data_IF_371079250506
#
_entry.id   IF_371079250506
#
_cell.length_a   1.000
_cell.length_b   1.000
_cell.length_c   1.000
_cell.angle_alpha   90.00
_cell.angle_beta   90.00
_cell.angle_gamma   90.00
#
_symmetry.space_group_name_H-M   'P 1'
#
loop_
_entity.id
_entity.type
_entity.pdbx_description
1 polymer ?
#
# COMPACT_ATOMS: atom_id res chain seq x y z
N UNK A 1 28.18 37.76 47.80
CA UNK A 1 26.22 37.32 47.11
C UNK A 1 25.64 38.07 46.20
N UNK A 2 25.18 38.60 46.63
CA UNK A 2 23.81 39.52 45.87
C UNK A 2 24.50 39.59 44.72
N UNK A 3 25.46 40.83 44.48
CA UNK A 3 25.52 40.49 42.85
C UNK A 3 25.79 40.06 41.99
N UNK A 4 26.03 38.40 42.49
CA UNK A 4 26.72 37.82 41.57
C UNK A 4 25.35 36.65 41.05
N UNK A 5 24.48 36.66 42.18
CA UNK A 5 23.10 36.15 41.90
C UNK A 5 22.55 36.60 40.67
N UNK A 6 22.73 37.41 40.86
CA UNK A 6 21.91 38.93 39.96
C UNK A 6 22.04 38.57 38.52
N UNK A 7 23.10 37.70 38.11
CA UNK A 7 23.79 37.49 36.68
C UNK A 7 23.75 36.16 36.62
N UNK A 8 24.09 35.45 37.38
CA UNK A 8 24.32 33.96 37.11
C UNK A 8 22.60 32.71 36.96
N UNK A 9 22.06 33.39 38.44
CA UNK A 9 20.59 32.98 38.06
C UNK A 9 19.80 33.31 37.05
N UNK A 10 19.67 34.13 36.37
CA UNK A 10 19.13 34.42 35.00
C UNK A 10 19.65 33.95 33.70
N UNK A 11 21.12 33.85 33.84
CA UNK A 11 21.68 32.89 32.58
C UNK A 11 21.35 31.15 33.21
N UNK A 12 21.31 30.86 34.41
CA UNK A 12 21.04 29.43 34.31
C UNK A 12 19.56 28.71 34.16
N UNK A 13 18.58 30.03 34.65
CA UNK A 13 16.98 29.75 34.40
C UNK A 13 17.43 30.47 32.43
N UNK A 14 18.17 30.82 31.84
CA UNK A 14 17.98 30.51 30.57
C UNK A 14 18.54 29.41 29.73
N UNK A 15 19.44 28.73 30.35
CA UNK A 15 20.15 27.33 29.85
C UNK A 15 19.00 26.35 30.18
N UNK A 16 18.51 26.55 31.29
CA UNK A 16 17.05 25.36 31.62
C UNK A 16 16.14 25.25 31.11
N UNK A 17 15.76 26.53 30.37
CA UNK A 17 14.81 26.87 29.52
C UNK A 17 14.87 26.42 28.10
N UNK A 18 16.27 26.84 27.85
CA UNK A 18 16.50 25.75 26.41
C UNK A 18 17.07 24.43 26.15
N UNK A 19 17.45 23.41 27.73
CA UNK A 19 17.46 22.41 27.50
C UNK A 19 15.92 21.67 27.88
N UNK A 20 14.91 22.38 28.39
CA UNK A 20 13.96 22.56 28.53
C UNK A 20 12.96 22.18 26.97
N UNK A 21 13.44 23.38 25.95
CA UNK A 21 12.86 23.97 24.45
C UNK A 21 13.34 22.31 23.75
N UNK A 22 14.86 22.09 23.77
CA UNK A 22 15.42 20.97 23.47
C UNK A 22 14.54 19.64 23.20
N UNK A 23 14.72 19.21 24.78
CA UNK A 23 13.76 18.64 24.98
C UNK A 23 12.11 17.90 24.29
N UNK A 24 11.68 19.36 24.75
CA UNK A 24 10.39 19.61 24.16
C UNK A 24 10.22 18.75 22.10
N UNK A 25 11.32 19.89 21.88
CA UNK A 25 11.53 19.79 20.21
C UNK A 25 11.74 18.27 19.65
N UNK A 26 12.55 17.48 20.50
CA UNK A 26 13.35 16.33 20.15
C UNK A 26 12.03 15.40 20.24
N UNK A 27 10.60 15.49 21.11
CA UNK A 27 9.86 14.69 21.35
C UNK A 27 8.12 15.04 20.34
N UNK A 28 8.49 16.12 19.56
CA UNK A 28 7.74 16.70 18.48
C UNK A 28 7.20 15.52 17.52
N UNK A 29 6.22 14.83 17.61
CA UNK A 29 5.91 13.82 16.91
C UNK A 29 5.59 14.23 15.13
N UNK A 30 5.87 13.49 13.95
CA UNK A 30 5.00 14.22 13.01
C UNK A 30 3.73 14.58 12.96
N UNK A 31 3.92 16.10 12.57
CA UNK A 31 2.39 16.12 12.53
C UNK A 31 1.37 15.43 11.38
N UNK A 32 0.35 14.74 11.87
CA UNK A 32 -0.62 14.26 11.63
C UNK A 32 -1.44 15.67 10.16
N UNK A 33 -0.98 14.47 8.80
CA UNK A 33 -1.61 15.42 7.88
C UNK A 33 -3.14 15.47 7.94
N UNK A 34 -3.53 16.45 7.58
CA UNK A 34 -5.11 17.32 7.08
C UNK A 34 -5.86 16.43 5.82
N UNK A 35 -5.71 15.02 6.10
CA UNK A 35 -6.28 13.82 4.67
C UNK A 35 -8.14 13.49 5.38
N UNK A 36 -8.78 13.04 4.52
CA UNK A 36 -9.56 12.47 4.74
C UNK A 36 -9.85 10.85 4.91
N UNK A 37 -10.57 10.21 6.30
CA UNK A 37 -10.25 9.24 6.48
C UNK A 37 -10.49 8.19 5.58
N UNK A 38 -11.54 8.50 4.75
CA UNK A 38 -11.62 7.95 3.30
C UNK A 38 -10.53 7.68 2.50
N UNK A 39 -10.13 8.42 2.39
CA UNK A 39 -8.92 8.55 1.12
C UNK A 39 -7.68 7.96 1.95
N UNK A 40 -7.34 8.13 3.36
CA UNK A 40 -6.09 7.42 4.08
C UNK A 40 -6.80 6.10 4.17
N UNK A 41 -7.46 5.24 4.13
CA UNK A 41 -8.03 3.63 3.93
C UNK A 41 -8.33 3.49 2.20
N UNK A 42 -8.19 4.80 1.39
CA UNK A 42 -7.98 3.78 -0.37
C UNK A 42 -6.76 3.76 -0.24
N UNK A 43 -5.68 4.78 0.26
CA UNK A 43 -4.26 4.71 -0.12
C UNK A 43 -3.78 3.24 0.55
N UNK A 44 -4.33 3.27 1.74
CA UNK A 44 -3.72 2.23 2.43
C UNK A 44 -4.17 0.76 2.00
N UNK A 45 -5.30 0.16 1.19
CA UNK A 45 -5.70 -0.62 0.68
C UNK A 45 -5.67 -1.01 -0.69
N UNK A 46 -5.61 -0.17 -1.38
CA UNK A 46 -5.70 -0.23 -3.03
C UNK A 46 -4.70 -1.11 -3.00
N UNK A 47 -3.12 -0.98 -3.09
CA UNK A 47 -2.26 -1.60 -3.02
C UNK A 47 -2.25 -2.87 -3.29
N UNK A 48 -2.98 -3.96 -2.22
CA UNK A 48 -3.35 -5.12 -2.12
C UNK A 48 -4.86 -5.82 -2.04
N UNK A 49 -5.64 -5.12 -3.16
CA UNK A 49 -6.60 -5.34 -3.85
C UNK A 49 -6.13 -6.12 -5.39
N UNK A 50 -6.93 -6.84 -5.39
CA UNK A 50 -6.33 -7.71 -6.69
C UNK A 50 -7.56 -8.07 -7.40
N UNK A 51 -7.36 -8.04 -9.34
CA UNK A 51 -8.23 -8.11 -10.09
C UNK A 51 -7.99 -9.69 -10.16
N UNK A 52 -9.33 -10.68 -10.74
CA UNK A 52 -9.11 -12.15 -10.49
C UNK A 52 -9.66 -12.28 -11.96
N UNK A 53 -8.98 -13.29 -12.81
CA UNK A 53 -10.17 -13.60 -14.00
C UNK A 53 -9.39 -15.05 -13.93
N UNK A 54 -10.96 -15.79 -14.27
CA UNK A 54 -11.07 -17.03 -14.02
C UNK A 54 -12.02 -17.92 -14.86
N UNK A 55 -11.06 -18.10 -16.38
CA UNK A 55 -12.20 -19.29 -17.33
C UNK A 55 -11.47 -20.19 -17.64
N UNK A 56 -12.06 -21.03 -18.50
CA UNK A 56 -11.58 -22.35 -19.64
C UNK A 56 -12.13 -22.15 -20.56
N UNK A 57 -11.03 -22.31 -21.66
CA UNK A 57 -11.33 -22.44 -23.05
C UNK A 57 -11.67 -23.92 -23.61
N UNK A 58 -12.90 -24.09 -23.98
CA UNK A 58 -13.35 -25.37 -24.46
C UNK A 58 -12.65 -25.18 -26.23
N UNK A 59 -12.05 -26.19 -26.43
CA UNK A 59 -11.57 -26.08 -28.11
C UNK A 59 -12.67 -27.36 -28.69
N UNK A 60 -13.47 -27.13 -29.96
CA UNK A 60 -14.42 -27.88 -30.31
C UNK A 60 -14.03 -28.56 -31.96
N UNK A 61 -14.30 -29.41 -32.28
CA UNK A 61 -14.55 -30.40 -33.24
C UNK A 61 -15.70 -30.13 -33.57
N UNK A 62 -16.24 -29.91 -35.23
CA UNK A 62 -17.23 -29.64 -35.78
C UNK A 62 -17.26 -30.83 -37.02
N UNK A 63 -18.16 -31.87 -36.83
CA UNK A 63 -17.87 -32.59 -37.93
C UNK A 63 -19.38 -33.09 -39.28
N UNK A 64 -19.70 -31.82 -39.77
CA UNK A 64 -20.40 -32.15 -41.10
C UNK A 64 -19.49 -30.77 -41.62
N UNK A 65 -19.50 -31.91 -42.76
CA UNK A 65 -18.34 -31.62 -44.11
C UNK A 65 -19.08 -30.60 -44.89
N UNK A 66 -20.47 -31.15 -44.92
CA UNK A 66 -21.48 -30.31 -46.25
C UNK A 66 -22.45 -28.88 -45.51
N UNK A 67 -21.56 -28.59 -44.25
CA UNK A 67 -22.24 -27.09 -43.75
C UNK A 67 -21.22 -25.93 -43.63
N UNK A 68 -20.73 -25.47 -44.90
CA UNK A 68 -19.78 -24.50 -45.00
C UNK A 68 -20.32 -23.10 -44.10
N UNK A 69 -21.50 -22.84 -44.07
CA UNK A 69 -21.97 -21.29 -43.38
C UNK A 69 -21.62 -21.79 -41.67
N UNK A 70 -22.02 -23.39 -40.84
CA UNK A 70 -21.69 -23.31 -39.86
C UNK A 70 -20.17 -23.44 -39.71
N UNK A 71 -19.40 -23.75 -40.54
CA UNK A 71 -18.41 -24.11 -40.69
C UNK A 71 -17.51 -22.32 -40.29
N UNK A 72 -17.72 -21.66 -41.26
CA UNK A 72 -17.02 -20.38 -41.32
C UNK A 72 -17.21 -19.24 -40.07
N UNK A 73 -18.66 -19.76 -39.45
CA UNK A 73 -18.81 -19.13 -38.06
C UNK A 73 -17.86 -19.75 -37.32
N UNK A 74 -17.42 -20.92 -36.90
CA UNK A 74 -17.12 -21.70 -36.31
C UNK A 74 -15.57 -21.36 -36.03
N UNK A 75 -14.97 -21.19 -37.43
CA UNK A 75 -13.34 -20.40 -37.64
C UNK A 75 -13.57 -19.04 -37.01
N UNK A 76 -14.58 -17.98 -37.30
CA UNK A 76 -14.52 -17.13 -36.55
C UNK A 76 -14.22 -17.05 -35.31
N UNK A 77 -15.30 -17.98 -34.32
CA UNK A 77 -14.59 -18.17 -33.18
C UNK A 77 -13.50 -18.89 -32.56
N UNK A 78 -12.37 -19.45 -34.09
CA UNK A 78 -11.32 -20.29 -33.28
C UNK A 78 -11.78 -21.32 -33.31
N UNK A 79 -13.07 -22.06 -33.60
CA UNK A 79 -13.30 -23.15 -32.99
C UNK A 79 -13.20 -23.12 -31.73
N UNK A 80 -13.22 -22.13 -30.91
CA UNK A 80 -13.19 -22.21 -29.19
C UNK A 80 -14.63 -21.50 -28.80
N UNK A 81 -15.05 -21.83 -27.49
CA UNK A 81 -15.99 -20.96 -26.55
C UNK A 81 -15.03 -21.04 -25.16
N UNK A 82 -15.77 -19.92 -24.63
CA UNK A 82 -14.60 -19.40 -23.48
C UNK A 82 -16.18 -19.18 -22.07
N UNK A 83 -15.97 -19.79 -20.77
CA UNK A 83 -16.49 -19.94 -19.93
C UNK A 83 -16.17 -19.60 -18.50
N UNK A 84 -16.76 -18.76 -17.81
CA UNK A 84 -16.02 -17.77 -16.57
C UNK A 84 -15.88 -16.70 -16.43
N UNK A 85 -15.67 -15.67 -15.72
CA UNK A 85 -15.58 -13.99 -15.70
C UNK A 85 -14.45 -13.83 -14.88
N UNK A 86 -14.81 -12.44 -14.66
CA UNK A 86 -14.06 -11.88 -13.72
C UNK A 86 -13.93 -11.07 -12.34
N UNK A 87 -13.50 -11.46 -11.19
CA UNK A 87 -13.71 -10.80 -9.97
C UNK A 87 -12.78 -9.93 -9.26
N UNK A 88 -12.86 -9.69 -7.92
CA UNK A 88 -11.55 -9.33 -7.14
C UNK A 88 -11.05 -9.92 -6.13
N UNK A 89 -10.32 -9.80 -5.16
CA UNK A 89 -9.55 -10.61 -4.06
C UNK A 89 -8.77 -9.09 -3.45
N UNK A 90 -8.24 -10.26 -2.05
CA UNK A 90 -7.49 -9.13 -1.38
C UNK A 90 -6.14 -10.05 -0.80
N UNK A 91 -5.11 -9.68 -1.13
CA UNK A 91 -3.72 -10.13 -0.40
C UNK A 91 -3.76 -9.72 0.86
N UNK A 92 -3.55 -11.30 1.69
CA UNK A 92 -3.55 -11.34 2.96
C UNK A 92 -2.59 -11.90 3.78
N UNK A 93 -1.52 -11.50 2.80
CA UNK A 93 -0.41 -12.33 3.33
C UNK A 93 1.49 -12.43 2.07
N UNK A 94 1.89 -11.25 2.61
CA UNK A 94 2.92 -10.91 1.90
C UNK A 94 4.35 -11.93 0.54
N UNK A 95 3.78 -13.28 0.65
CA UNK A 95 3.71 -14.15 0.13
C UNK A 95 3.45 -14.45 -1.04
N UNK A 96 2.05 -14.04 -0.85
CA UNK A 96 0.88 -14.35 -2.06
C UNK A 96 0.35 -15.04 -1.80
N UNK A 97 -0.89 -15.08 -0.59
CA UNK A 97 -1.79 -15.39 -0.45
C UNK A 97 -2.98 -14.50 -0.56
N UNK A 98 -4.10 -15.12 -1.47
CA UNK A 98 -5.31 -14.01 -1.81
C UNK A 98 -6.26 -14.79 -1.74
N UNK A 99 -7.85 -13.86 -0.66
CA UNK A 99 -8.67 -14.00 -0.50
C UNK A 99 -9.52 -13.92 -1.52
N UNK A 100 -10.82 -14.36 -1.91
CA UNK A 100 -11.97 -13.98 -2.52
C UNK A 100 -13.01 -14.89 -2.62
N UNK A 101 -14.50 -14.75 -3.20
CA UNK A 101 -15.38 -15.78 -3.01
C UNK A 101 -15.01 -16.79 -4.05
N UNK A 102 -15.95 -17.96 -4.25
CA UNK A 102 -15.58 -19.19 -4.74
C UNK A 102 -16.38 -18.98 -6.10
N UNK A 103 -17.77 -18.21 -5.73
CA UNK A 103 -18.35 -18.06 -7.23
C UNK A 103 -17.02 -17.40 -8.28
N UNK A 104 -16.16 -16.41 -7.87
CA UNK A 104 -15.36 -15.53 -8.85
C UNK A 104 -14.00 -16.66 -9.25
N UNK A 105 -13.79 -17.95 -9.06
CA UNK A 105 -12.93 -18.53 -9.42
C UNK A 105 -13.65 -20.49 -9.62
N UNK A 106 -14.73 -20.34 -9.87
CA UNK A 106 -15.81 -21.82 -10.42
C UNK A 106 -15.45 -22.36 -11.33
N UNK A 107 -15.30 -21.56 -12.50
CA UNK A 107 -15.29 -22.45 -13.55
C UNK A 107 -14.17 -22.91 -13.80
N UNK A 108 -12.73 -22.73 -13.16
CA UNK A 108 -10.95 -23.56 -13.38
C UNK A 108 -11.65 -25.19 -12.07
N UNK A 109 -12.79 -25.03 -11.37
CA UNK A 109 -13.20 -26.00 -10.50
C UNK A 109 -14.13 -27.00 -10.82
N UNK A 110 -14.95 -26.45 -12.23
CA UNK A 110 -16.69 -27.60 -12.56
C UNK A 110 -15.68 -28.74 -12.87
N UNK A 111 -16.40 -29.72 -13.21
CA UNK A 111 -15.94 -30.73 -14.04
C UNK A 111 -15.69 -30.67 -15.64
N UNK A 112 -14.99 -31.67 -15.94
CA UNK A 112 -15.15 -31.18 -17.61
C UNK A 112 -16.15 -31.40 -18.69
N UNK A 113 -17.49 -32.33 -18.42
CA UNK A 113 -18.49 -32.37 -18.46
C UNK A 113 -19.60 -31.31 -17.77
N UNK A 114 -19.23 -30.60 -17.10
CA UNK A 114 -20.52 -29.45 -16.54
C UNK A 114 -19.59 -27.94 -17.13
N UNK A 115 -18.29 -28.10 -17.23
CA UNK A 115 -17.86 -26.96 -18.51
C UNK A 115 -17.95 -27.25 -19.69
N UNK A 116 -17.82 -28.30 -20.35
CA UNK A 116 -18.50 -28.54 -21.83
C UNK A 116 -19.48 -28.23 -22.31
N UNK A 117 -20.45 -28.45 -20.74
CA UNK A 117 -22.32 -28.66 -21.45
C UNK A 117 -22.25 -26.92 -21.53
N UNK A 118 -21.79 -25.90 -20.34
CA UNK A 118 -21.99 -24.50 -20.35
C UNK A 118 -21.38 -23.91 -21.56
N UNK A 119 -20.15 -24.43 -22.03
CA UNK A 119 -19.70 -23.87 -22.87
C UNK A 119 -20.56 -24.00 -24.59
N UNK A 120 -20.84 -25.16 -24.66
CA UNK A 120 -21.55 -25.96 -25.51
C UNK A 120 -22.68 -25.00 -25.81
N UNK A 121 -23.88 -24.50 -24.58
CA UNK A 121 -24.70 -23.96 -24.62
C UNK A 121 -24.67 -22.43 -24.81
N UNK A 122 -23.75 -22.01 -24.73
CA UNK A 122 -23.22 -20.53 -25.17
C UNK A 122 -23.07 -20.85 -27.03
N UNK A 123 -22.16 -21.96 -27.39
CA UNK A 123 -22.34 -21.70 -28.97
C UNK A 123 -23.49 -22.45 -29.64
N UNK A 124 -24.12 -22.75 -29.19
CA UNK A 124 -25.65 -23.16 -29.55
C UNK A 124 -26.50 -21.88 -29.54
N UNK A 125 -26.54 -20.99 -28.75
CA UNK A 125 -26.97 -19.46 -28.56
C UNK A 125 -26.55 -18.72 -29.83
N UNK A 126 -24.92 -18.87 -29.80
CA UNK A 126 -24.63 -17.81 -31.04
C UNK A 126 -25.17 -18.18 -32.11
N UNK A 127 -25.58 -19.55 -32.57
CA UNK A 127 -25.28 -20.57 -33.81
C UNK A 127 -26.92 -19.85 -33.69
N UNK A 128 -28.05 -19.68 -33.04
CA UNK A 128 -29.32 -19.62 -33.31
C UNK A 128 -29.52 -18.41 -33.61
N UNK A 129 -28.31 -17.60 -32.49
CA UNK A 129 -28.84 -16.10 -32.95
C UNK A 129 -28.07 -15.48 -34.71
N UNK A 130 -26.78 -15.93 -34.68
CA UNK A 130 -26.81 -16.06 -36.41
C UNK A 130 -27.42 -16.28 -37.57
N UNK A 131 -27.91 -18.04 -37.28
CA UNK A 131 -29.36 -18.43 -38.23
C UNK A 131 -30.38 -17.85 -38.30
N UNK A 132 -30.66 -17.04 -36.88
CA UNK A 132 -32.57 -16.77 -36.80
C UNK A 132 -33.18 -17.93 -36.64
N UNK A 133 -32.76 -19.09 -36.28
CA UNK A 133 -33.13 -20.13 -35.71
C UNK A 133 -34.12 -20.41 -34.55
N UNK A 134 -34.81 -21.07 -34.35
CA UNK A 134 -34.77 -20.93 -32.32
C UNK A 134 -34.00 -22.08 -31.83
N UNK A 135 -34.04 -21.71 -30.74
CA UNK A 135 -32.78 -22.55 -29.63
C UNK A 135 -32.68 -24.34 -29.71
N UNK A 136 -33.73 -24.50 -29.86
CA UNK A 136 -33.88 -26.26 -29.78
C UNK A 136 -33.80 -26.78 -31.29
N UNK A 137 -34.02 -26.06 -32.37
CA UNK A 137 -33.27 -26.60 -33.81
C UNK A 137 -31.42 -26.22 -33.73
N UNK A 138 -31.28 -25.31 -33.14
CA UNK A 138 -29.54 -25.15 -32.86
C UNK A 138 -29.46 -26.15 -32.13
N UNK A 139 -29.69 -26.29 -30.98
CA UNK A 139 -28.77 -27.61 -30.38
C UNK A 139 -28.88 -28.83 -31.05
N UNK A 140 -30.16 -29.22 -30.99
CA UNK A 140 -30.16 -30.75 -31.63
C UNK A 140 -29.31 -30.80 -33.01
N UNK A 141 -29.30 -29.82 -33.81
CA UNK A 141 -28.57 -29.83 -35.03
C UNK A 141 -26.89 -29.58 -34.46
N UNK A 142 -26.53 -28.87 -33.88
CA UNK A 142 -25.21 -28.57 -33.41
C UNK A 142 -24.50 -29.66 -32.31
N UNK A 143 -25.55 -30.86 -31.25
CA UNK A 143 -24.73 -31.44 -30.53
C UNK A 143 -24.94 -33.05 -31.47
N UNK A 144 -25.85 -33.14 -32.76
CA UNK A 144 -25.68 -34.31 -33.58
C UNK A 144 -23.67 -34.20 -34.45
N UNK A 145 -23.24 -32.97 -34.41
CA UNK A 145 -22.08 -32.82 -35.33
C UNK A 145 -20.40 -32.42 -34.63
N UNK A 146 -21.07 -31.78 -33.66
CA UNK A 146 -20.30 -30.83 -32.33
C UNK A 146 -19.74 -31.65 -31.42
N UNK A 147 -18.16 -32.29 -30.93
CA UNK A 147 -17.79 -32.31 -30.11
C UNK A 147 -16.63 -31.86 -29.45
N UNK A 148 -16.21 -31.52 -27.93
CA UNK A 148 -15.11 -31.05 -27.72
C UNK A 148 -14.14 -31.98 -27.92
N UNK A 149 -12.70 -30.98 -27.90
CA UNK A 149 -11.16 -31.92 -27.86
C UNK A 149 -10.04 -31.77 -26.90
N UNK A 150 -10.25 -30.45 -26.32
CA UNK A 150 -9.65 -29.93 -25.52
C UNK A 150 -10.32 -29.24 -24.55
N UNK A 151 -10.09 -28.59 -23.19
CA UNK A 151 -10.64 -27.92 -22.37
C UNK A 151 -9.38 -27.64 -21.09
N UNK A 152 -8.72 -26.00 -22.13
CA UNK A 152 -7.99 -25.07 -21.21
C UNK A 152 -8.18 -23.94 -20.19
N UNK A 153 -7.69 -24.87 -18.80
CA UNK A 153 -8.43 -24.11 -17.47
C UNK A 153 -7.02 -23.16 -17.40
N UNK A 154 -7.30 -21.69 -17.11
CA UNK A 154 -7.01 -20.61 -16.82
C UNK A 154 -7.56 -19.76 -15.55
N UNK A 155 -6.46 -19.60 -14.61
CA UNK A 155 -6.92 -18.83 -13.52
C UNK A 155 -5.45 -17.60 -13.48
N UNK A 156 -6.15 -16.49 -13.73
CA UNK A 156 -4.60 -15.50 -13.38
C UNK A 156 -5.59 -14.40 -12.27
N UNK A 157 -4.23 -14.00 -11.92
CA UNK A 157 -4.52 -12.82 -11.16
C UNK A 157 -3.93 -11.56 -11.53
N UNK A 158 -4.18 -10.74 -11.77
CA UNK A 158 -3.79 -8.95 -12.24
C UNK A 158 -3.43 -8.15 -10.66
N UNK A 159 -2.55 -7.94 -10.52
CA UNK A 159 -1.92 -6.71 -9.50
C UNK A 159 -2.16 -5.69 -10.10
N UNK A 160 -2.56 -4.56 -9.03
CA UNK A 160 -2.53 -3.32 -9.32
C UNK A 160 -1.26 -2.68 -9.52
N UNK A 161 -0.42 -3.12 -9.85
CA UNK A 161 1.09 -2.90 -10.61
C UNK A 161 0.98 -2.78 -12.31
N UNK A 162 -0.20 -4.13 -12.88
CA UNK A 162 -0.52 -4.23 -14.06
C UNK A 162 0.45 -5.61 -13.86
N UNK A 163 1.49 -6.19 -13.27
CA UNK A 163 1.75 -7.81 -13.56
C UNK A 163 0.27 -8.55 -13.12
N UNK A 164 0.55 -9.42 -14.10
CA UNK A 164 -0.30 -10.88 -14.55
C UNK A 164 0.27 -12.35 -13.88
N UNK A 165 -0.16 -12.73 -13.03
CA UNK A 165 0.41 -13.82 -12.68
C UNK A 165 -0.45 -15.15 -12.91
N UNK A 166 0.15 -16.56 -12.35
CA UNK A 166 -0.86 -17.83 -12.37
C UNK A 166 -1.39 -17.66 -11.34
N UNK A 167 -2.35 -17.93 -10.90
CA UNK A 167 -3.03 -18.54 -9.25
C UNK A 167 -3.74 -20.14 -8.84
N UNK A 168 -3.47 -20.13 -8.15
CA UNK A 168 -3.75 -22.10 -7.55
C UNK A 168 -4.73 -21.63 -6.59
N UNK A 169 -5.74 -22.31 -6.61
CA UNK A 169 -6.45 -22.84 -5.84
C UNK A 169 -6.11 -23.14 -4.34
N UNK A 170 -5.68 -23.11 -2.99
CA UNK A 170 -5.40 -23.33 -2.21
C UNK A 170 -6.49 -24.03 -0.72
N UNK A 171 -7.92 -23.41 -1.00
CA UNK A 171 -8.84 -23.67 -0.51
C UNK A 171 -10.18 -23.72 -0.64
N UNK A 172 -11.03 -24.10 -1.15
CA UNK A 172 -12.59 -23.71 -1.91
C UNK A 172 -13.61 -24.03 -0.99
N UNK A 173 -14.44 -23.34 -0.86
CA UNK A 173 -16.10 -23.82 -0.05
C UNK A 173 -17.18 -23.75 -1.09
N UNK A 174 -17.58 -23.85 -1.28
CA UNK A 174 -18.86 -24.10 -2.21
C UNK A 174 -19.19 -22.56 -2.70
N UNK A 175 -20.56 -22.32 -3.76
CA UNK A 175 -20.89 -21.11 -3.96
C UNK A 175 -21.77 -20.63 -3.06
N UNK A 176 -21.92 -19.53 -3.10
CA UNK A 176 -23.20 -18.92 -2.05
C UNK A 176 -24.30 -19.38 -1.87
N UNK A 177 -24.99 -20.14 -2.49
CA UNK A 177 -26.72 -20.66 -2.77
C UNK A 177 -26.23 -22.73 -2.53
N UNK A 178 -24.81 -22.70 -2.05
CA UNK A 178 -24.83 -24.51 -1.65
C UNK A 178 -23.49 -24.11 -0.24
N UNK A 179 -23.05 -23.49 0.16
CA UNK A 179 -21.99 -23.17 1.15
C UNK A 179 -21.61 -22.26 1.58
N UNK A 180 -20.64 -21.62 1.53
CA UNK A 180 -19.93 -20.32 2.28
C UNK A 180 -19.26 -19.57 1.37
N UNK A 181 -18.87 -19.63 0.11
CA UNK A 181 -18.28 -18.76 -0.88
C UNK A 181 -17.20 -17.81 -0.35
N UNK A 182 -16.23 -18.97 -0.31
CA UNK A 182 -14.74 -18.42 -0.40
C UNK A 182 -13.97 -19.35 -1.06
N UNK A 183 -13.20 -18.59 -1.34
CA UNK A 183 -11.81 -19.16 -1.78
C UNK A 183 -10.01 -18.76 -1.13
N UNK A 184 -9.34 -19.11 -1.40
CA UNK A 184 -8.10 -19.23 -0.90
C UNK A 184 -7.27 -19.41 -2.00
N UNK A 185 -6.44 -18.02 -2.66
CA UNK A 185 -5.50 -18.23 -3.82
C UNK A 185 -4.12 -18.24 -3.48
N UNK A 186 -2.83 -18.80 -4.37
CA UNK A 186 -1.75 -18.44 -3.75
C UNK A 186 -1.08 -17.93 -5.24
N UNK A 187 -0.19 -16.96 -5.13
CA UNK A 187 0.36 -16.39 -6.44
C UNK A 187 1.99 -16.76 -6.22
N UNK A 188 2.54 -16.63 -6.78
CA UNK A 188 4.06 -16.50 -6.52
C UNK A 188 4.76 -14.83 -6.68
N UNK A 189 5.13 -14.37 -5.54
CA UNK A 189 5.75 -13.10 -5.26
C UNK A 189 6.52 -12.60 -3.81
N UNK A 190 6.87 -11.57 -3.38
CA UNK A 190 7.34 -11.61 -2.09
C UNK A 190 7.29 -9.99 -1.87
N UNK A 191 7.16 -9.59 -0.55
CA UNK A 191 6.97 -7.96 0.06
C UNK A 191 5.43 -7.50 -0.72
N UNK A 192 4.58 -8.74 -0.84
CA UNK A 192 3.48 -8.01 -1.87
C UNK A 192 2.40 -7.08 -0.92
N UNK A 193 2.12 -5.89 -1.29
CA UNK A 193 0.86 -5.21 -0.10
C UNK A 193 0.32 -5.98 0.50
N UNK A 194 -0.24 -6.13 1.68
CA UNK A 194 -1.44 -6.57 2.79
C UNK A 194 -2.42 -6.14 3.04
N UNK A 195 -3.93 -6.72 2.87
CA UNK A 195 -4.62 -6.16 4.59
C UNK A 195 -4.71 -6.76 5.39
N UNK A 196 -5.12 -6.36 6.46
CA UNK A 196 -5.33 -6.69 8.00
C UNK A 196 -6.57 -7.37 8.04
N UNK A 197 -6.71 -8.86 8.47
CA UNK A 197 -8.05 -9.45 8.93
C UNK A 197 -8.13 -8.80 10.26
N UNK A 198 -10.01 -8.47 10.00
CA UNK A 198 -10.55 -8.35 11.13
C UNK A 198 -11.15 -9.04 12.08
N UNK A 199 -12.55 -8.96 12.72
CA UNK A 199 -13.33 -10.21 13.15
C UNK A 199 -14.55 -9.33 13.21
N UNK A 200 -15.55 -10.19 12.52
CA UNK A 200 -16.89 -10.02 12.04
C UNK A 200 -17.90 -10.22 13.44
N UNK A 201 -17.48 -10.61 14.51
CA UNK A 201 -17.91 -10.49 15.81
C UNK A 201 -17.77 -8.85 16.40
N UNK A 202 -16.77 -8.09 16.26
CA UNK A 202 -16.68 -6.99 16.37
C UNK A 202 -17.62 -5.71 16.00
N UNK A 203 -18.11 -5.97 14.49
CA UNK A 203 -18.59 -5.21 14.29
C UNK A 203 -20.66 -5.01 14.56
N UNK A 204 -20.94 -3.60 14.26
CA UNK A 204 -22.39 -3.10 14.78
C UNK A 204 -23.27 -2.82 12.81
N UNK A 205 -24.55 -2.78 13.20
CA UNK A 205 -25.49 -1.95 12.24
C UNK A 205 -24.61 -0.37 11.93
N UNK A 206 -24.88 -0.06 11.33
CA UNK A 206 -24.61 1.21 11.05
C UNK A 206 -22.81 1.46 11.35
N UNK A 207 -22.29 0.71 11.38
CA UNK A 207 -20.57 1.06 11.39
C UNK A 207 -20.59 1.24 9.77
N UNK A 208 -19.54 2.27 9.64
CA UNK A 208 -19.00 2.64 8.59
C UNK A 208 -18.09 2.06 8.06
N UNK A 209 -18.17 1.34 6.72
CA UNK A 209 -17.60 0.44 5.53
C UNK A 209 -17.14 1.17 4.61
N UNK A 210 -16.25 0.60 3.98
CA UNK A 210 -15.50 0.82 2.26
C UNK A 210 -15.30 -0.74 1.37
N UNK A 211 -16.35 -0.17 0.34
CA UNK A 211 -15.97 -1.99 -0.42
C UNK A 211 -14.75 -1.54 -1.16
N UNK A 212 -13.63 -2.07 -1.88
CA UNK A 212 -12.96 -1.99 -3.12
C UNK A 212 -12.94 -3.19 -3.89
N UNK A 213 -12.94 -3.34 -4.61
CA UNK A 213 -12.18 -3.85 -6.31
C UNK A 213 -12.34 -3.44 -7.55
N UNK A 214 -12.88 -4.40 -8.66
CA UNK A 214 -12.64 -4.35 -10.08
C UNK A 214 -13.73 -4.26 -10.81
N UNK A 215 -14.27 -3.03 -10.88
CA UNK A 215 -15.79 -3.56 -11.53
C UNK A 215 -15.75 -3.60 -13.17
N UNK A 216 -16.71 -4.57 -13.57
CA UNK A 216 -16.32 -4.79 -15.42
C UNK A 216 -16.91 -3.67 -15.32
N UNK A 217 -17.46 -3.03 -15.27
CA UNK A 217 -17.92 -1.63 -16.67
C UNK A 217 -16.36 -0.74 -16.11
N UNK A 218 -15.42 -0.82 -15.78
CA UNK A 218 -13.95 -0.74 -16.23
C UNK A 218 -13.46 -1.12 -17.52
N UNK A 219 -14.01 -2.13 -18.05
CA UNK A 219 -13.86 -2.70 -19.21
C UNK A 219 -14.68 -2.44 -20.99
N UNK A 220 -15.57 -1.54 -20.19
CA UNK A 220 -16.07 -0.64 -21.34
C UNK A 220 -15.23 0.33 -22.57
N UNK A 221 -15.74 0.10 -23.72
CA UNK A 221 -15.10 0.61 -24.77
C UNK A 221 -14.90 2.20 -24.77
N UNK A 222 -15.45 2.92 -23.63
CA UNK A 222 -15.58 4.41 -23.44
C UNK A 222 -14.31 4.90 -22.66
N UNK A 223 -13.40 3.70 -22.24
CA UNK A 223 -12.51 4.08 -21.05
C UNK A 223 -10.94 3.29 -21.92
N UNK A 224 -9.64 3.58 -20.87
CA UNK A 224 -8.36 3.37 -21.71
C UNK A 224 -8.41 1.38 -21.22
N UNK A 225 -7.58 0.82 -21.81
CA UNK A 225 -7.03 -0.49 -21.22
C UNK A 225 -6.34 -0.10 -19.82
N UNK A 226 -6.20 0.93 -19.20
CA UNK A 226 -5.27 1.31 -17.84
C UNK A 226 -5.86 1.51 -17.01
N UNK A 227 -7.51 1.87 -18.00
CA UNK A 227 -8.54 2.23 -16.46
C UNK A 227 -8.74 0.60 -15.71
N UNK A 228 -8.80 -0.59 -16.59
CA UNK A 228 -9.06 -1.87 -15.94
C UNK A 228 -8.18 -2.29 -15.07
N UNK A 229 -6.64 -1.58 -14.87
CA UNK A 229 -6.34 -1.52 -13.55
C UNK A 229 -6.16 -0.87 -12.70
N UNK A 230 -7.45 -0.02 -12.30
CA UNK A 230 -7.98 0.76 -11.28
C UNK A 230 -9.05 0.33 -10.69
N UNK A 231 -8.39 -0.16 -9.48
CA UNK A 231 -9.82 -0.37 -8.76
C UNK A 231 -10.95 0.51 -7.81
N UNK A 232 -12.14 0.33 -8.11
CA UNK A 232 -12.63 1.69 -7.23
C UNK A 232 -12.75 1.18 -6.08
N UNK A 233 -13.43 2.15 -5.16
CA UNK A 233 -13.82 1.74 -3.57
C UNK A 233 -14.88 2.84 -3.19
N UNK A 234 -16.24 1.49 -3.14
CA UNK A 234 -17.18 2.66 -2.67
C UNK A 234 -17.57 3.00 -1.17
N UNK A 235 -17.92 3.95 -0.60
CA UNK A 235 -18.69 3.61 0.94
C UNK A 235 -19.84 3.19 1.31
N UNK A 236 -20.20 2.50 2.76
CA UNK A 236 -21.47 2.46 2.78
C UNK A 236 -21.55 2.18 4.30
N UNK A 237 -22.61 1.37 4.77
CA UNK A 237 -22.41 1.24 6.29
C UNK A 237 -23.55 -0.44 6.20
N UNK A 238 -22.47 -0.95 7.56
CA UNK A 238 -23.34 -2.39 7.86
C UNK A 238 -24.95 -2.17 7.86
N UNK A 239 -26.20 -2.63 7.52
CA UNK A 239 -27.50 -2.70 6.94
C UNK A 239 -27.53 -3.95 8.16
N UNK A 240 -27.27 -5.28 8.49
CA UNK A 240 -27.70 -5.71 9.38
C UNK A 240 -26.53 -7.07 9.50
N UNK A 241 -25.77 -7.69 10.58
CA UNK A 241 -25.07 -8.30 11.01
C UNK A 241 -25.61 -9.48 11.31
N UNK A 242 -26.81 -10.06 11.63
CA UNK A 242 -27.64 -11.30 11.75
C UNK A 242 -28.25 -11.88 10.57
N UNK A 243 -27.73 -11.53 9.05
CA UNK A 243 -28.46 -12.41 8.30
C UNK A 243 -27.84 -13.71 7.97
N UNK A 244 -28.49 -14.50 7.29
CA UNK A 244 -28.23 -16.04 6.65
C UNK A 244 -28.74 -15.97 5.12
N UNK A 245 -27.97 -16.86 4.44
CA UNK A 245 -28.65 -17.75 3.93
C UNK A 245 -29.46 -18.91 4.01
N UNK A 246 -30.40 -19.31 3.06
CA UNK A 246 -31.38 -20.51 3.27
C UNK A 246 -30.95 -21.66 4.08
N UNK A 247 -29.81 -22.03 3.12
CA UNK A 247 -28.25 -22.72 3.86
C UNK A 247 -28.08 -22.70 5.39
N UNK A 248 -28.16 -21.43 6.08
CA UNK A 248 -27.95 -20.90 7.19
C UNK A 248 -26.69 -20.37 7.76
N UNK A 249 -25.70 -20.12 6.06
CA UNK A 249 -24.29 -19.67 6.12
C UNK A 249 -24.25 -17.76 6.26
N UNK A 250 -23.78 -17.81 7.17
CA UNK A 250 -24.45 -16.02 7.78
C UNK A 250 -23.65 -15.28 6.85
N UNK A 251 -24.11 -14.16 6.46
CA UNK A 251 -24.23 -13.12 6.14
C UNK A 251 -24.01 -11.77 6.64
N UNK A 252 -23.47 -10.86 6.09
CA UNK A 252 -23.40 -9.32 6.45
C UNK A 252 -24.24 -8.55 5.47
N UNK A 253 -25.18 -8.06 5.59
CA UNK A 253 -26.14 -6.98 4.60
C UNK A 253 -25.68 -5.71 4.55
N UNK A 254 -25.16 -4.91 3.81
CA UNK A 254 -24.74 -3.87 3.55
C UNK A 254 -25.28 -2.63 2.40
N UNK A 255 -25.30 -1.44 2.56
CA UNK A 255 -26.06 -0.91 1.64
C UNK A 255 -24.82 0.05 0.51
N UNK A 256 -23.08 -0.13 0.81
CA UNK A 256 -22.84 0.11 0.04
C UNK A 256 -22.78 -0.15 -1.43
N UNK A 257 -22.61 0.68 -2.79
CA UNK A 257 -22.58 0.07 -4.23
C UNK A 257 -22.09 -0.82 -4.46
N UNK A 258 -22.30 -1.49 -5.19
CA UNK A 258 -21.66 -2.83 -5.59
C UNK A 258 -22.43 -3.06 -6.89
N UNK A 259 -21.54 -3.76 -7.99
CA UNK A 259 -21.85 -3.55 -9.42
C UNK A 259 -21.09 -4.87 -9.54
N UNK A 260 -21.01 -6.04 -10.53
CA UNK A 260 -20.69 -7.31 -11.41
C UNK A 260 -18.60 -6.91 -11.85
N UNK A 261 -17.87 -7.58 -11.23
CA UNK A 261 -16.33 -7.66 -10.98
C UNK A 261 -16.57 -7.01 -9.72
N UNK A 262 -16.94 -6.60 -8.84
CA UNK A 262 -16.60 -6.12 -7.36
C UNK A 262 -16.65 -7.14 -6.68
N UNK A 263 -17.56 -8.36 -6.89
CA UNK A 263 -17.02 -9.23 -6.05
C UNK A 263 -16.03 -10.32 -5.80
N UNK A 264 -15.92 -10.91 -4.71
CA UNK A 264 -14.67 -11.04 -3.95
C UNK A 264 -13.98 -9.97 -3.35
N UNK A 265 -14.27 -9.07 -3.76
CA UNK A 265 -13.67 -8.04 -3.37
C UNK A 265 -13.63 -7.06 -1.47
N UNK A 266 -12.29 -6.96 -1.01
CA UNK A 266 -12.50 -6.81 0.37
C UNK A 266 -13.59 -5.80 0.80
N UNK A 267 -14.31 -6.17 1.73
CA UNK A 267 -15.32 -5.09 2.38
C UNK A 267 -14.38 -4.61 3.89
N UNK A 268 -14.10 -3.25 3.95
CA UNK A 268 -13.19 -3.25 4.94
C UNK A 268 -13.76 -1.48 5.95
N UNK A 269 -13.29 -2.34 7.37
CA UNK A 269 -13.84 -1.02 8.19
C UNK A 269 -12.79 -0.23 8.52
N UNK A 270 -13.53 1.36 9.64
CA UNK A 270 -12.67 2.54 9.88
C UNK A 270 -11.28 2.33 10.52
N UNK A 271 -10.79 1.10 10.21
CA UNK A 271 -9.49 0.94 10.79
C UNK A 271 -8.36 0.12 9.77
N UNK A 272 -8.80 0.07 8.47
CA UNK A 272 -7.76 -0.70 7.02
C UNK A 272 -8.19 -1.95 7.69
N UNK A 273 -9.29 -2.89 8.15
CA UNK A 273 -9.49 -4.23 8.51
C UNK A 273 -10.74 -4.74 7.45
N UNK A 274 -9.83 -5.98 6.83
CA UNK A 274 -10.84 -7.21 6.18
C UNK A 274 -11.90 -7.38 7.47
N UNK A 275 -13.26 -6.99 6.83
CA UNK A 275 -14.07 -7.69 7.63
C UNK A 275 -15.24 -8.54 7.06
N UNK A 276 -15.27 -8.19 5.32
CA UNK A 276 -15.87 -9.78 4.88
C UNK A 276 -15.39 -9.51 3.60
N UNK A 277 -16.11 -9.86 2.35
CA UNK A 277 -15.69 -10.48 0.68
C UNK A 277 -17.19 -9.57 0.30
N UNK A 278 -17.36 -8.90 -0.39
CA UNK A 278 -19.01 -8.48 -1.14
C UNK A 278 -18.63 -9.69 -2.57
N UNK A 279 -19.71 -10.31 -1.73
CA UNK A 279 -20.47 -11.61 -2.65
C UNK A 279 -21.66 -11.60 -3.83
N UNK A 280 -22.76 -11.33 -3.29
CA UNK A 280 -23.91 -11.28 -3.99
C UNK A 280 -24.43 -10.31 -3.86
N UNK A 281 -25.42 -9.69 -4.57
CA UNK A 281 -26.38 -8.55 -4.67
C UNK A 281 -28.17 -8.92 -4.37
N UNK A 282 -28.72 -8.70 -3.54
CA UNK A 282 -30.07 -9.64 -3.39
C UNK A 282 -30.85 -9.40 -4.55
N UNK A 283 -32.18 -9.93 -4.87
CA UNK A 283 -32.83 -10.42 -5.57
C UNK A 283 -33.54 -9.13 -6.22
N UNK A 284 -33.94 -9.63 -7.61
CA UNK A 284 -34.90 -7.95 -8.45
C UNK A 284 -36.28 -8.61 -7.83
N UNK A 285 -36.26 -6.87 -7.29
CA UNK A 285 -38.08 -6.79 -7.29
C UNK A 285 -38.82 -6.28 -8.35
N UNK A 286 -39.74 -6.93 -9.12
CA UNK A 286 -40.31 -6.88 -10.22
C UNK A 286 -39.33 -6.62 -11.74
N UNK A 287 -38.12 -7.40 -11.31
CA UNK A 287 -37.33 -7.13 -12.17
C UNK A 287 -36.19 -6.18 -12.30
N UNK A 288 -36.33 -5.28 -11.00
CA UNK A 288 -35.59 -4.05 -11.32
C UNK A 288 -34.49 -4.42 -9.44
N UNK A 289 -33.57 -4.37 -10.04
CA UNK A 289 -32.61 -4.94 -9.01
C UNK A 289 -32.20 -3.57 -7.39
N UNK A 290 -32.55 -4.29 -6.34
CA UNK A 290 -32.46 -3.50 -4.98
C UNK A 290 -31.17 -2.71 -4.54
N UNK A 291 -31.31 -1.19 -5.21
CA UNK A 291 -30.22 -0.83 -4.51
C UNK A 291 -29.68 -0.70 -2.79
N UNK A 292 -28.59 -0.93 -2.70
CA UNK A 292 -28.68 -0.72 -0.90
C UNK A 292 -28.51 -1.79 -0.36
N UNK A 293 -28.99 -2.84 -1.20
CA UNK A 293 -29.07 -4.59 -0.65
C UNK A 293 -28.15 -5.19 -1.55
N UNK A 294 -27.32 -5.09 -0.52
CA UNK A 294 -26.03 -6.17 -1.55
C UNK A 294 -25.19 -6.65 0.32
N UNK A 295 -25.01 -8.24 0.24
CA UNK A 295 -24.35 -8.72 0.71
C UNK A 295 -22.67 -8.83 0.61
N UNK A 296 -22.44 -9.45 2.04
CA UNK A 296 -20.92 -9.94 2.34
C UNK A 296 -20.58 -10.96 3.06
N UNK A 297 -19.65 -11.88 2.35
CA UNK A 297 -19.51 -13.13 3.11
C UNK A 297 -18.08 -12.74 4.19
N UNK A 298 -19.13 -12.98 6.11
CA UNK A 298 -18.24 -12.02 6.96
C UNK A 298 -16.38 -12.80 7.33
N UNK A 299 -15.50 -11.80 7.65
CA UNK A 299 -14.09 -12.49 7.76
C UNK A 299 -13.62 -13.83 8.68
N UNK A 300 -14.96 -14.02 9.81
CA UNK A 300 -14.86 -15.08 10.53
C UNK A 300 -15.17 -16.59 9.82
N UNK A 301 -15.76 -16.35 8.58
CA UNK A 301 -15.91 -17.46 7.66
C UNK A 301 -14.69 -17.60 6.47
N UNK A 302 -14.48 -16.78 6.55
CA UNK A 302 -12.92 -16.57 5.74
C UNK A 302 -12.35 -17.06 6.26
N UNK A 303 -11.84 -16.40 7.30
CA UNK A 303 -10.62 -17.32 8.55
C UNK A 303 -10.75 -18.95 8.71
N UNK A 304 -11.98 -19.39 8.35
CA UNK A 304 -12.02 -20.85 8.48
C UNK A 304 -11.12 -21.43 7.27
N UNK A 305 -11.49 -21.01 6.01
CA UNK A 305 -10.94 -21.21 4.59
C UNK A 305 -9.03 -20.98 5.01
N UNK A 306 -9.15 -19.68 5.23
CA UNK A 306 -7.61 -19.13 5.65
C UNK A 306 -6.70 -20.33 6.47
N UNK A 307 -7.38 -20.51 7.42
CA UNK A 307 -7.07 -21.95 8.30
C UNK A 307 -6.76 -23.36 7.24
N UNK A 308 -7.83 -23.86 6.93
CA UNK A 308 -7.98 -25.01 5.85
C UNK A 308 -6.61 -25.02 5.14
N UNK A 309 -6.05 -24.05 4.44
CA UNK A 309 -5.13 -23.65 3.69
C UNK A 309 -3.96 -23.45 4.44
N UNK A 310 -3.51 -23.64 5.30
CA UNK A 310 -2.96 -23.24 6.47
C UNK A 310 -2.11 -22.07 6.56
N UNK A 311 -2.77 -20.97 6.14
CA UNK A 311 -2.32 -19.60 5.99
C UNK A 311 -2.22 -18.74 7.21
N UNK A 312 -1.35 -17.83 7.25
CA UNK A 312 -1.18 -16.82 8.35
C UNK A 312 -1.26 -15.41 7.84
N UNK A 313 -2.02 -14.57 8.50
CA UNK A 313 -2.18 -13.11 7.93
C UNK A 313 -1.22 -12.60 8.31
N UNK A 314 -0.39 -11.84 7.29
CA UNK A 314 0.89 -11.43 7.75
C UNK A 314 1.28 -10.25 7.09
N UNK A 315 1.81 -8.87 7.73
CA UNK A 315 1.86 -7.65 7.46
C UNK A 315 3.31 -7.62 6.17
N UNK A 316 3.28 -6.99 5.08
CA UNK A 316 4.13 -6.61 4.81
C UNK A 316 5.24 -5.41 4.88
N UNK A 317 6.25 -5.55 4.89
CA UNK A 317 7.31 -4.75 5.17
C UNK A 317 7.05 -3.29 3.79
N UNK A 318 6.43 -3.54 2.90
CA UNK A 318 5.60 -2.78 1.87
C UNK A 318 4.56 -2.00 2.24
N UNK A 319 3.69 -2.34 3.09
CA UNK A 319 2.66 -1.57 3.89
C UNK A 319 3.34 -0.39 4.96
N UNK A 320 4.22 -1.29 5.79
CA UNK A 320 4.69 -0.41 6.71
C UNK A 320 5.62 1.18 6.13
N UNK A 321 6.36 0.82 5.31
CA UNK A 321 7.44 1.47 4.61
C UNK A 321 6.48 2.59 3.92
N UNK A 322 5.22 2.42 2.97
CA UNK A 322 4.43 2.93 2.17
C UNK A 322 3.51 3.84 3.63
N UNK A 323 2.59 3.40 4.54
CA UNK A 323 2.11 4.01 5.37
C UNK A 323 3.02 4.55 5.93
N UNK A 324 4.35 4.48 6.40
CA UNK A 324 4.94 5.64 7.42
C UNK A 324 5.26 6.64 6.18
N UNK A 325 6.08 6.47 5.19
CA UNK A 325 6.11 7.57 3.75
C UNK A 325 4.55 8.53 3.81
N UNK A 326 3.58 8.12 3.73
CA UNK A 326 2.40 8.50 3.18
C UNK A 326 1.78 9.25 4.55
N UNK A 327 1.98 8.99 5.84
CA UNK A 327 1.79 9.63 7.03
C UNK A 327 2.80 10.95 7.02
N UNK A 328 3.78 10.58 6.63
CA UNK A 328 5.33 11.66 6.50
C UNK A 328 5.09 12.03 5.39
N UNK A 329 4.35 12.11 4.29
CA UNK A 329 4.23 13.22 3.37
C UNK A 329 2.80 13.96 3.25
N UNK A 330 1.83 13.59 3.86
CA UNK A 330 0.95 14.27 4.47
C UNK A 330 1.13 15.17 5.50
N UNK A 331 1.86 14.73 6.24
CA UNK A 331 2.68 15.44 7.19
C UNK A 331 3.36 17.08 6.79
N UNK A 332 3.82 16.93 5.91
CA UNK A 332 4.46 17.65 4.80
C UNK A 332 6.25 17.48 5.32
N UNK A 333 6.79 15.94 5.60
CA UNK A 333 8.12 15.75 6.24
C UNK A 333 8.24 15.26 4.63
N UNK A 334 8.41 15.99 3.48
CA UNK A 334 8.50 15.07 2.09
C UNK A 334 10.20 14.87 2.37
N UNK A 335 10.98 15.05 2.31
CA UNK A 335 12.26 14.07 2.43
C UNK A 335 12.23 13.10 2.89
N UNK A 336 12.02 12.50 4.41
CA UNK A 336 11.93 11.39 5.14
C UNK A 336 10.18 10.61 4.57
N UNK A 337 9.53 11.09 3.69
CA UNK A 337 8.76 10.12 2.53
C UNK A 337 9.31 10.03 1.74
N UNK A 338 10.39 10.54 0.79
CA UNK A 338 10.71 10.33 0.06
C UNK A 338 11.67 8.97 0.06
N UNK A 339 12.68 9.07 1.27
CA UNK A 339 13.54 8.23 1.82
C UNK A 339 12.80 6.87 1.90
N UNK A 340 11.39 6.34 2.48
CA UNK A 340 10.26 5.94 2.67
C UNK A 340 9.54 5.03 1.29
N UNK A 341 9.30 6.04 0.34
CA UNK A 341 8.80 5.62 -0.68
C UNK A 341 10.13 5.01 -1.82
N UNK A 342 11.04 5.73 -1.71
CA UNK A 342 12.21 4.57 -2.41
C UNK A 342 12.59 3.55 -1.99
N UNK A 343 12.32 2.94 -0.76
CA UNK A 343 12.80 2.13 0.08
C UNK A 343 11.44 1.00 -0.20
N UNK A 344 10.27 1.52 -0.49
CA UNK A 344 8.88 0.74 -1.30
C UNK A 344 9.57 0.23 -2.05
N UNK A 345 9.72 1.41 -3.46
CA UNK A 345 10.49 1.44 -4.61
C UNK A 345 11.43 0.22 -4.88
N UNK A 346 12.28 -0.16 -4.36
CA UNK A 346 13.34 -1.06 -3.81
C UNK A 346 13.12 -2.32 -3.18
N UNK A 347 11.98 -2.78 -2.45
CA UNK A 347 11.66 -4.20 -1.87
C UNK A 347 10.36 -4.45 -2.71
N UNK A 348 9.78 -3.64 -3.54
CA UNK A 348 8.52 -4.18 -4.29
C UNK A 348 8.39 -3.20 -5.50
N UNK A 349 9.36 -3.64 -6.40
CA UNK A 349 9.35 -2.72 -7.79
C UNK A 349 7.95 -1.94 -8.46
N UNK A 350 6.57 -3.08 -8.54
CA UNK A 350 5.66 -2.95 -9.41
C UNK A 350 4.59 -2.46 -8.40
N UNK A 351 4.66 -1.63 -7.17
CA UNK A 351 3.37 -0.99 -6.24
C UNK A 351 3.47 0.40 -7.10
N UNK A 352 2.09 0.00 -7.22
CA UNK A 352 0.86 1.07 -8.22
C UNK A 352 0.94 2.24 -7.90
N UNK A 353 1.04 2.57 -7.14
CA UNK A 353 1.12 4.07 -6.27
C UNK A 353 2.87 4.97 -6.52
N UNK A 354 3.51 4.16 -6.06
CA UNK A 354 4.63 4.64 -5.61
C UNK A 354 5.59 5.37 -6.67
N UNK A 355 5.89 5.30 -7.79
CA UNK A 355 6.01 6.35 -8.99
C UNK A 355 5.68 7.33 -8.77
N UNK A 356 4.26 7.93 -8.67
CA UNK A 356 3.80 9.08 -8.50
C UNK A 356 3.76 9.91 -7.29
N UNK A 357 4.42 9.02 -5.93
CA UNK A 357 4.42 9.27 -4.08
C UNK A 357 5.89 9.78 -4.59
N UNK A 358 6.84 9.65 -5.18
CA UNK A 358 8.48 9.29 -5.23
C UNK A 358 7.98 10.98 -6.16
N UNK A 359 7.70 11.05 -7.63
CA UNK A 359 7.87 12.22 -8.07
C UNK A 359 7.04 13.41 -7.75
N UNK A 360 6.02 13.37 -6.55
CA UNK A 360 5.67 14.06 -5.89
C UNK A 360 6.20 14.65 -4.48
N UNK A 361 6.76 13.74 -3.95
CA UNK A 361 7.85 14.11 -2.80
C UNK A 361 9.11 14.80 -3.25
N UNK A 362 9.72 14.15 -4.68
CA UNK A 362 10.89 15.11 -4.96
C UNK A 362 10.34 16.34 -5.36
N UNK A 363 9.43 16.64 -6.09
CA UNK A 363 8.81 17.99 -6.38
C UNK A 363 9.05 18.93 -5.18
N UNK A 364 8.73 18.60 -4.49
CA UNK A 364 8.23 19.32 -2.20
C UNK A 364 9.41 19.33 -1.85
N UNK A 365 10.66 18.11 -1.67
CA UNK A 365 11.41 18.07 -0.74
C UNK A 365 12.09 19.37 -0.22
N UNK A 366 12.34 20.59 -0.71
CA UNK A 366 12.86 21.85 -0.58
C UNK A 366 11.66 22.12 0.50
N UNK A 367 10.35 21.78 0.27
CA UNK A 367 9.55 22.54 1.29
C UNK A 367 9.52 21.78 2.28
N UNK A 368 10.30 20.45 2.68
CA UNK A 368 9.82 19.72 3.52
C UNK A 368 10.28 20.23 4.91
N UNK A 369 9.07 20.09 5.77
CA UNK A 369 9.55 20.15 7.02
C UNK A 369 10.44 19.81 8.22
N UNK A 370 11.58 19.74 8.54
CA UNK A 370 12.39 19.81 9.49
C UNK A 370 11.94 18.83 10.71
N UNK A 371 12.57 17.23 10.94
CA UNK A 371 12.11 16.12 11.82
C UNK A 371 13.37 16.62 13.08
N UNK A 372 12.69 17.31 13.89
CA UNK A 372 13.85 17.84 15.03
C UNK A 372 14.12 16.46 15.89
N UNK A 373 13.70 15.28 15.65
CA UNK A 373 14.68 13.73 16.15
C UNK A 373 16.00 13.85 15.88
N UNK A 374 15.88 13.90 14.27
CA UNK A 374 16.82 13.99 13.71
C UNK A 374 18.23 14.98 14.35
N UNK A 375 18.20 15.64 15.05
CA UNK A 375 18.90 16.26 15.58
C UNK A 375 19.11 16.10 17.45
N UNK A 376 18.52 14.63 17.46
CA UNK A 376 18.72 14.61 19.17
C UNK A 376 20.07 14.73 19.83
N UNK A 377 20.92 14.03 19.12
CA UNK A 377 22.24 13.77 19.11
C UNK A 377 22.65 14.92 19.92
N UNK A 378 22.68 16.27 18.49
CA UNK A 378 23.19 17.44 18.88
C UNK A 378 22.72 18.22 19.98
N UNK A 379 21.49 18.00 20.14
CA UNK A 379 20.77 18.46 21.11
C UNK A 379 21.04 18.43 22.83
N UNK A 380 21.10 17.07 22.89
CA UNK A 380 21.73 16.20 24.40
C UNK A 380 23.29 16.64 24.41
N UNK A 381 23.93 16.95 22.82
CA UNK A 381 25.58 17.47 23.56
C UNK A 381 25.37 18.92 23.91
N UNK A 382 24.51 19.35 23.41
CA UNK A 382 24.27 21.29 23.97
C UNK A 382 24.12 21.16 24.86
N UNK A 383 22.84 20.14 25.48
CA UNK A 383 21.71 20.43 26.87
C UNK A 383 22.97 19.66 27.62
N UNK A 384 23.46 18.69 27.55
CA UNK A 384 25.11 18.22 28.58
C UNK A 384 26.17 19.05 28.51
N UNK A 385 26.77 20.13 27.98
CA UNK A 385 27.34 21.44 28.14
C UNK A 385 26.75 22.73 28.82
N UNK A 386 25.12 22.72 28.08
CA UNK A 386 24.15 24.08 29.02
C UNK A 386 23.69 23.33 30.50
N UNK A 387 23.84 21.94 31.08
CA UNK A 387 23.83 21.33 32.17
C UNK A 387 25.21 21.37 32.97
N UNK A 388 26.66 21.18 32.22
CA UNK A 388 27.48 21.86 33.26
C UNK A 388 27.71 23.13 33.16
N UNK A 389 27.56 23.84 32.50
CA UNK A 389 27.88 25.76 32.67
C UNK A 389 26.62 26.04 33.53
N UNK A 390 25.42 25.66 33.62
CA UNK A 390 24.62 26.02 34.72
C UNK A 390 25.05 25.81 36.24
N UNK A 391 25.96 23.94 36.49
CA UNK A 391 26.63 23.29 38.07
C UNK A 391 28.07 24.34 38.00
N UNK A 392 28.46 24.92 37.23
CA UNK A 392 29.72 26.09 37.33
C UNK A 392 28.98 27.92 37.52
N UNK A 393 27.82 27.87 37.08
CA UNK A 393 27.32 28.75 37.75
C UNK A 393 26.78 29.43 38.64
N UNK A 394 26.11 28.14 39.26
CA UNK A 394 25.59 28.21 40.89
C UNK A 394 26.61 27.68 41.84
N UNK A 395 27.99 27.05 41.53
CA UNK A 395 29.09 26.80 42.45
C UNK A 395 29.93 27.99 42.33
N UNK A 396 29.83 28.69 41.39
CA UNK A 396 30.30 30.30 41.43
C UNK A 396 29.07 31.82 42.41
N UNK A 397 28.30 31.21 42.77
CA UNK A 397 26.94 31.97 43.24
C UNK A 397 27.20 31.09 44.45
N UNK A 398 27.04 30.43 44.98
CA UNK A 398 27.18 30.02 46.21
C UNK A 398 28.46 29.25 47.02
N UNK A 399 29.30 28.99 46.30
CA UNK A 399 30.54 29.08 46.98
C UNK A 399 31.18 30.12 47.16
N UNK A 400 31.20 30.51 48.45
CA UNK A 400 32.26 31.57 48.60
C UNK A 400 33.47 31.28 49.09
N UNK A 401 34.28 32.11 48.36
CA UNK A 401 35.99 31.49 47.73
C UNK A 401 36.87 31.86 49.15
N UNK A 402 37.60 30.92 49.02
CA UNK A 402 38.89 31.36 50.20
C UNK A 402 40.56 31.80 49.60
N UNK A 403 41.11 32.11 49.88
CA UNK A 403 42.50 32.53 49.08
C UNK A 403 43.65 31.97 50.18
N UNK A 404 45.19 31.30 49.22
CA UNK A 404 45.96 30.80 49.42
C UNK A 404 46.37 30.33 48.36
N UNK A 405 47.52 30.18 48.08
CA UNK A 405 49.03 30.66 47.99
C UNK A 405 50.07 30.89 46.94
N UNK A 406 51.19 31.84 47.20
CA UNK A 406 52.24 32.00 45.93
C UNK A 406 53.28 30.88 45.72
N UNK A 407 54.05 30.94 44.94
CA UNK A 407 55.11 30.31 44.68
C UNK A 407 55.60 31.66 43.18
N UNK A 408 57.01 32.19 43.08
CA UNK A 408 57.74 32.81 43.03
C UNK A 408 58.65 32.44 41.36
N UNK A 409 59.02 33.23 40.45
CA UNK A 409 60.18 34.02 40.16
C UNK A 409 60.82 34.76 39.42
N UNK A 410 60.93 36.12 39.27
CA UNK A 410 61.93 36.37 38.09
C UNK A 410 61.87 37.19 36.79
N UNK A 411 61.63 38.08 36.03
CA UNK A 411 62.12 38.70 35.09
C UNK A 411 63.34 39.19 34.29
N UNK A 412 63.18 40.51 33.44
CA UNK A 412 62.88 40.83 32.58
C UNK A 412 63.90 41.13 31.14
N UNK A 413 63.96 42.22 30.43
CA UNK A 413 63.17 43.34 29.50
C UNK A 413 63.07 43.03 27.60
N UNK A 414 61.54 43.80 27.37
CA UNK A 414 61.60 44.75 26.25
C UNK A 414 61.87 44.29 25.12
N UNK A 415 61.75 44.90 23.82
CA UNK A 415 60.81 46.18 24.03
C UNK A 415 60.09 46.23 22.13
N UNK A 416 59.37 46.69 21.76
CA UNK A 416 59.07 47.31 20.39
C UNK A 416 57.83 47.60 19.27
N UNK A 417 57.33 48.36 18.53
CA UNK A 417 56.12 48.36 17.99
C UNK A 417 55.83 47.76 16.71
N UNK A 418 53.91 48.27 16.35
CA UNK A 418 54.00 47.68 14.61
C UNK A 418 53.28 48.67 13.91
N UNK A 419 53.51 48.36 12.68
CA UNK A 419 52.27 48.28 12.31
C UNK A 419 52.22 47.13 10.85
N UNK A 420 51.09 46.88 10.12
CA UNK A 420 50.83 46.08 9.10
C UNK A 420 50.16 46.50 7.68
N UNK A 421 49.39 45.66 7.10
CA UNK A 421 48.92 44.47 6.49
C UNK A 421 50.14 44.27 5.25
N UNK A 422 49.54 42.86 4.48
CA UNK A 422 48.35 41.97 4.28
C UNK A 422 48.46 40.74 3.48
N UNK A 423 48.62 39.84 3.18
CA UNK A 423 47.49 39.90 2.04
C UNK A 423 46.98 37.85 1.61
N UNK A 424 45.79 37.49 0.93
CA UNK A 424 45.60 36.24 0.06
C UNK A 424 45.23 35.97 -1.22
N UNK A 425 44.96 35.33 -1.82
CA UNK A 425 44.41 33.65 -1.34
C UNK A 425 44.64 32.99 -2.59
N UNK A 426 44.39 31.35 -2.74
CA UNK A 426 44.24 30.61 -3.09
C UNK A 426 43.57 29.25 -3.16
N UNK A 427 42.80 28.53 -3.61
CA UNK A 427 42.38 27.26 -3.14
C UNK A 427 42.19 25.89 -4.61
N UNK A 428 42.43 24.52 -4.29
CA UNK A 428 42.23 23.27 -4.75
C UNK A 428 42.84 22.22 -3.67
N UNK A 429 41.76 21.18 -4.04
CA UNK A 429 41.83 19.81 -2.57
C UNK A 429 42.64 18.82 -4.17
N UNK A 430 43.10 17.87 -2.87
CA UNK A 430 43.45 16.39 -3.69
C UNK A 430 43.47 15.29 -2.36
N UNK A 431 43.15 14.46 -2.52
CA UNK A 431 43.87 13.36 -1.57
C UNK A 431 45.06 13.95 -0.71
N UNK A 432 44.70 14.93 0.57
CA UNK A 432 45.85 15.54 1.22
C UNK A 432 46.40 14.78 2.23
N UNK A 433 45.87 13.58 2.69
CA UNK A 433 46.39 12.78 3.77
C UNK A 433 47.22 11.77 3.61
N UNK A 434 46.98 11.10 2.36
CA UNK A 434 47.34 10.17 1.49
C UNK A 434 48.28 8.67 2.18
N UNK A 435 47.22 8.79 3.03
CA UNK A 435 46.69 7.30 4.06
C UNK A 435 46.16 6.22 3.48
N UNK A 436 45.66 6.25 2.11
CA UNK A 436 45.09 5.23 0.86
C UNK A 436 43.23 5.03 1.45
N UNK A 437 42.57 5.95 2.76
CA UNK A 437 41.18 5.91 2.77
C UNK A 437 40.48 7.20 2.58
N UNK A 438 39.45 7.46 1.89
CA UNK A 438 38.97 8.69 1.87
C UNK A 438 37.83 8.88 3.09
N UNK A 439 38.18 9.49 3.92
CA UNK A 439 37.16 9.39 5.77
C UNK A 439 36.96 10.82 5.97
N UNK A 440 36.39 10.91 7.03
CA UNK A 440 35.59 12.43 7.64
C UNK A 440 37.07 13.17 7.48
N UNK A 441 38.41 12.70 8.19
CA UNK A 441 39.22 13.59 8.46
C UNK A 441 39.90 14.18 6.27
N UNK A 442 39.49 13.45 5.72
CA UNK A 442 39.56 14.50 4.12
C UNK A 442 38.76 14.90 4.09
N UNK A 443 37.37 14.59 3.99
CA UNK A 443 35.85 15.80 4.26
C UNK A 443 36.32 16.74 5.45
N UNK A 444 37.18 16.51 6.59
CA UNK A 444 37.06 18.00 7.04
C UNK A 444 38.56 19.02 6.98
N UNK A 445 39.49 18.29 6.05
CA UNK A 445 40.48 19.05 4.90
C UNK A 445 39.89 19.84 4.10
N UNK A 446 38.92 19.35 3.47
CA UNK A 446 38.29 19.81 2.25
C UNK A 446 37.30 20.89 2.56
N UNK A 447 36.65 20.36 3.72
CA UNK A 447 35.45 21.60 4.27
C UNK A 447 36.82 22.64 4.86
N UNK A 448 37.52 22.84 5.47
CA UNK A 448 38.32 23.73 5.74
C UNK A 448 38.79 24.43 4.29
N UNK A 449 39.01 23.99 3.61
CA UNK A 449 39.71 25.06 2.26
C UNK A 449 38.70 25.54 1.83
N UNK A 450 37.51 24.59 1.20
CA UNK A 450 36.25 25.14 0.68
C UNK A 450 35.74 26.41 1.32
N UNK A 451 35.73 26.29 3.06
CA UNK A 451 35.54 27.51 3.52
C UNK A 451 35.93 28.71 3.63
N UNK A 452 36.92 28.61 3.14
CA UNK A 452 38.01 30.42 2.88
C UNK A 452 37.87 30.41 1.42
N UNK A 453 37.21 29.68 0.40
CA UNK A 453 36.42 30.36 -0.60
C UNK A 453 35.09 30.78 -1.01
N UNK A 454 34.17 30.62 0.23
CA UNK A 454 32.79 31.05 0.51
C UNK A 454 32.82 32.56 0.68
N UNK A 455 33.64 32.66 1.64
CA UNK A 455 33.41 34.02 2.11
C UNK A 455 33.51 35.25 1.38
N UNK A 456 33.67 35.10 0.30
CA UNK A 456 33.71 36.54 -0.89
C UNK A 456 32.52 36.80 -1.69
N UNK A 457 31.39 36.69 -1.56
CA UNK A 457 30.03 36.70 -2.45
C UNK A 457 29.33 37.55 -2.15
N UNK A 458 29.06 37.71 -0.71
CA UNK A 458 27.81 37.66 0.08
C UNK A 458 27.90 39.52 0.34
N UNK A 459 29.35 40.65 -0.28
CA UNK A 459 29.17 42.15 -0.02
C UNK A 459 28.99 42.49 -0.91
N UNK A 460 28.30 41.84 -2.62
CA UNK A 460 27.74 42.42 -3.77
C UNK A 460 26.42 41.98 -3.47
#
# INVERSE_FOLDING_TARGET
MKKKALITIPISLLLIAVMITSFFLINIKPAEGKIAKAQKLAEFTKPAVVRIVDYTVVSWQFNNPDDPEVIAILEQLNNQSVVGGSGSGAIISSDGYIVTNAHVVEATQKKDEDIANEAFEQLVSIVADYFKVDYETAYNYMVAYTQYTDIQRVLKVVLPGGDVLDGEVKSYGAPINEGKDVAVLKIEGKNLPTIPLGNSDDIQNQDNIWVSGYPAAADSDLLSPDSSLVSSMTSGQISATSKKTEQGSPVIQINAAATHGNSGGPVINDKGKLIGLLTFRGDTVNGQEVQGFNFAVPVNTVREFVNQAGVRNTKSETDKLFQEGLELYWGGYYKHALEKFEAVQRIYPNHSEIKQYIANAEKKVDSSKMLWSDYATTFYIFDGVAGLLVLVLLVFTFVGGKSKSSATVVAPPAAGPAPTPPAAPENTLQDLNNDGKIDVQDILLALEEHRKNQQKKDEE
#
